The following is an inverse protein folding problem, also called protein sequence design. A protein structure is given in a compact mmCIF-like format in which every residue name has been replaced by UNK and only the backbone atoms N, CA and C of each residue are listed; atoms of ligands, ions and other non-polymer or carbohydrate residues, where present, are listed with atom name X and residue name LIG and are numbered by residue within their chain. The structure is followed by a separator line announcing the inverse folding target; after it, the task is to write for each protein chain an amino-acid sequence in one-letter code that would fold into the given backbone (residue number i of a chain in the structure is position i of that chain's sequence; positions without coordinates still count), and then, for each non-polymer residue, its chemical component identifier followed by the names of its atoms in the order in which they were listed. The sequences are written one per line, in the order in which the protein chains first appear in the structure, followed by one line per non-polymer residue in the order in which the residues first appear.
data_IF_395047136241
#
_entry.id   IF_395047136241
#
_cell.length_a   1.000
_cell.length_b   1.000
_cell.length_c   1.000
_cell.angle_alpha   90.00
_cell.angle_beta   90.00
_cell.angle_gamma   90.00
#
_symmetry.space_group_name_H-M   'P 1'
#
loop_
_entity.id
_entity.type
_entity.pdbx_description
1 polymer ?
#
# COMPACT_ATOMS: atom_id res chain seq x y z
N UNK A 1 26.81 5.21 -15.66
CA UNK A 1 26.66 4.22 -16.59
C UNK A 1 24.89 4.05 -17.11
N UNK A 2 24.65 4.56 -18.21
CA UNK A 2 22.77 5.46 -17.51
C UNK A 2 22.48 5.52 -19.31
N UNK A 3 23.32 4.76 -20.08
CA UNK A 3 23.00 5.41 -21.45
C UNK A 3 22.75 4.12 -22.45
N UNK A 4 22.04 2.95 -22.31
CA UNK A 4 21.97 1.59 -23.08
C UNK A 4 20.51 1.75 -22.97
N UNK A 5 19.70 1.42 -21.53
CA UNK A 5 18.11 1.73 -21.58
C UNK A 5 17.15 2.46 -22.39
N UNK A 6 17.71 3.67 -22.78
CA UNK A 6 16.99 5.00 -23.47
C UNK A 6 17.09 4.63 -24.92
N UNK A 7 17.99 3.62 -25.15
CA UNK A 7 18.10 3.68 -26.37
C UNK A 7 16.95 2.22 -27.53
N UNK A 8 16.13 1.96 -26.73
CA UNK A 8 15.81 0.73 -27.18
C UNK A 8 13.99 1.05 -27.03
N UNK A 9 13.47 2.26 -26.77
CA UNK A 9 12.41 2.84 -26.81
C UNK A 9 11.87 3.67 -27.65
N UNK A 10 12.93 3.76 -29.02
CA UNK A 10 12.74 4.90 -29.50
C UNK A 10 12.19 4.82 -31.85
N UNK A 11 11.97 3.73 -31.92
CA UNK A 11 11.54 3.11 -32.80
C UNK A 11 10.34 2.28 -33.34
N UNK A 12 9.47 2.55 -32.43
CA UNK A 12 8.01 1.71 -32.89
C UNK A 12 6.93 3.09 -33.00
N UNK A 13 7.45 4.07 -33.74
CA UNK A 13 6.74 5.00 -33.70
C UNK A 13 5.90 4.67 -35.25
N UNK A 14 4.64 3.92 -35.97
CA UNK A 14 3.89 4.27 -36.57
C UNK A 14 2.73 3.55 -36.35
N UNK A 15 1.88 4.34 -36.58
CA UNK A 15 0.42 3.76 -36.54
C UNK A 15 -0.81 2.79 -35.41
N UNK A 16 -0.69 3.44 -34.35
CA UNK A 16 -2.01 2.90 -33.28
C UNK A 16 -2.73 4.18 -32.98
N UNK A 17 -3.21 4.95 -34.11
CA UNK A 17 -4.42 6.54 -33.66
C UNK A 17 -6.05 5.42 -34.19
N UNK A 18 -5.95 4.34 -33.46
CA UNK A 18 -7.57 3.58 -33.45
C UNK A 18 -7.28 3.05 -31.89
N UNK A 19 -8.62 3.58 -31.33
CA UNK A 19 -8.90 2.96 -30.12
C UNK A 19 -8.57 3.30 -29.04
N UNK A 20 -8.20 4.40 -28.67
CA UNK A 20 -7.98 4.56 -27.33
C UNK A 20 -9.68 5.54 -26.75
N UNK A 21 -10.65 4.16 -26.47
CA UNK A 21 -12.14 4.06 -25.93
C UNK A 21 -11.07 4.42 -24.39
N UNK A 22 -11.33 5.79 -23.66
CA UNK A 22 -11.72 5.91 -22.39
C UNK A 22 -11.90 4.37 -21.92
N UNK A 23 -11.69 3.85 -21.51
CA UNK A 23 -12.24 2.49 -20.83
C UNK A 23 -12.59 3.04 -19.47
N UNK A 24 -13.88 3.34 -18.86
CA UNK A 24 -14.57 4.12 -17.59
C UNK A 24 -14.09 3.08 -17.09
N UNK A 25 -13.12 3.17 -15.98
CA UNK A 25 -13.21 1.65 -15.18
C UNK A 25 -13.87 2.22 -13.68
N UNK A 26 -15.03 1.12 -13.92
CA UNK A 26 -15.99 1.10 -12.47
C UNK A 26 -15.05 1.55 -11.55
N UNK A 27 -15.38 2.50 -10.63
CA UNK A 27 -14.62 3.06 -9.91
C UNK A 27 -14.65 2.10 -8.84
N UNK A 28 -15.70 1.28 -8.67
CA UNK A 28 -16.11 0.07 -7.92
C UNK A 28 -15.44 -1.08 -7.73
N UNK A 29 -14.79 -1.20 -9.13
CA UNK A 29 -13.63 -2.81 -9.19
C UNK A 29 -12.47 -2.27 -9.52
N UNK A 30 -11.85 -0.53 -9.34
CA UNK A 30 -10.13 -0.04 -9.10
C UNK A 30 -10.07 0.13 -7.65
N UNK A 31 -9.00 -0.08 -7.99
CA UNK A 31 -8.10 0.30 -6.26
C UNK A 31 -7.40 1.05 -6.66
N UNK A 32 -8.19 1.95 -5.04
CA UNK A 32 -7.57 3.40 -5.21
C UNK A 32 -6.69 3.40 -4.25
N UNK A 33 -5.44 3.99 -4.61
CA UNK A 33 -4.09 4.29 -3.69
C UNK A 33 -4.24 5.22 -2.38
N UNK A 34 -5.06 6.23 -2.60
CA UNK A 34 -4.99 7.12 -2.10
C UNK A 34 -6.19 7.21 -1.07
N UNK A 35 -7.39 6.64 -1.04
CA UNK A 35 -8.14 6.54 -0.24
C UNK A 35 -8.14 5.09 0.78
N UNK A 36 -7.38 4.07 0.04
CA UNK A 36 -6.81 2.95 1.04
C UNK A 36 -5.60 3.50 1.70
N UNK A 37 -4.44 4.41 1.40
CA UNK A 37 -3.62 5.67 2.26
C UNK A 37 -4.23 6.20 3.07
N UNK A 38 -4.80 6.71 3.31
CA UNK A 38 -5.86 7.61 3.89
C UNK A 38 -6.60 6.61 4.97
N UNK A 39 -7.08 5.95 5.26
CA UNK A 39 -7.88 4.61 5.80
C UNK A 39 -6.38 4.60 6.51
N UNK A 40 -5.45 3.82 6.53
CA UNK A 40 -4.25 3.92 6.83
C UNK A 40 -3.93 4.71 7.94
N UNK A 41 -3.71 5.56 7.43
CA UNK A 41 -2.75 6.89 7.79
C UNK A 41 -3.84 6.94 9.23
N UNK A 42 -5.37 7.22 9.02
CA UNK A 42 -5.99 7.68 10.13
C UNK A 42 -5.80 6.44 11.39
N UNK A 43 -6.15 5.10 10.96
CA UNK A 43 -6.01 3.90 12.00
C UNK A 43 -4.68 4.06 12.79
N UNK A 44 -3.47 4.10 11.69
CA UNK A 44 -2.20 4.19 12.61
C UNK A 44 -1.96 5.29 13.68
N UNK A 45 -2.27 6.67 12.95
CA UNK A 45 -2.42 7.68 14.02
C UNK A 45 -2.94 8.13 15.45
N UNK A 46 -4.04 7.16 14.66
CA UNK A 46 -5.08 6.95 15.70
C UNK A 46 -4.39 5.57 17.26
N UNK A 47 -4.42 5.00 16.44
CA UNK A 47 -3.69 3.58 17.79
C UNK A 47 -2.36 4.03 18.05
N UNK A 48 -1.05 4.73 17.57
CA UNK A 48 -0.16 5.13 18.11
C UNK A 48 0.33 6.66 17.82
N UNK A 49 0.19 7.43 18.73
CA UNK A 49 0.59 8.66 19.21
C UNK A 49 1.68 9.02 18.85
N UNK A 50 2.52 10.15 18.20
CA UNK A 50 3.32 10.46 17.68
C UNK A 50 4.77 10.25 18.65
N UNK A 51 3.94 11.00 19.87
CA UNK A 51 4.99 11.04 20.78
C UNK A 51 5.24 9.39 21.87
N UNK A 52 4.49 8.61 21.55
CA UNK A 52 4.71 6.97 22.12
C UNK A 52 5.74 6.10 21.34
N UNK A 53 6.67 6.46 23.20
CA UNK A 53 7.93 5.15 23.23
C UNK A 53 7.52 3.90 22.62
N UNK A 54 8.39 3.00 21.89
CA UNK A 54 8.79 2.09 21.90
C UNK A 54 8.52 1.44 23.06
N UNK A 55 7.75 0.26 23.45
CA UNK A 55 7.70 -0.98 24.12
C UNK A 55 7.49 -2.06 23.87
N UNK A 56 8.31 -3.07 23.47
CA UNK A 56 8.26 -4.73 22.76
C UNK A 56 6.27 -5.17 23.38
N UNK A 57 6.47 -5.13 24.91
CA UNK A 57 5.42 -5.27 25.18
C UNK A 57 3.87 -4.89 25.00
N UNK A 58 4.12 -3.67 24.13
CA UNK A 58 2.61 -3.05 23.35
C UNK A 58 2.62 -3.33 21.79
N UNK A 59 3.60 -3.77 20.83
CA UNK A 59 3.92 -3.79 20.00
C UNK A 59 3.06 -5.41 19.31
N UNK A 60 2.99 -5.86 19.94
CA UNK A 60 2.06 -7.11 19.21
C UNK A 60 0.56 -6.68 19.22
N UNK A 61 -0.05 -6.04 20.47
CA UNK A 61 -1.04 -5.00 20.32
C UNK A 61 -1.34 -4.07 19.50
N UNK A 62 -0.84 -3.35 19.04
CA UNK A 62 -0.86 -2.41 18.17
C UNK A 62 -0.79 -3.10 17.29
N UNK A 63 0.20 -4.10 16.78
CA UNK A 63 -0.09 -4.45 15.55
C UNK A 63 -1.51 -5.28 15.22
N UNK A 64 -2.15 -5.60 16.31
CA UNK A 64 -3.44 -6.19 16.27
C UNK A 64 -4.87 -5.40 15.99
N UNK A 65 -4.48 -4.24 16.54
CA UNK A 65 -5.47 -3.49 16.42
C UNK A 65 -5.47 -2.72 15.13
N UNK A 66 -3.87 -2.55 14.40
CA UNK A 66 -3.90 -1.88 13.06
C UNK A 66 -4.51 -2.43 12.05
N UNK A 67 -4.40 -4.19 12.16
CA UNK A 67 -4.68 -5.08 11.10
C UNK A 67 -6.05 -5.00 10.93
N UNK A 68 -6.94 -5.32 12.39
CA UNK A 68 -8.15 -5.86 12.46
C UNK A 68 -8.90 -4.24 11.90
N UNK A 69 -8.24 -2.86 12.06
CA UNK A 69 -9.52 -1.48 12.07
C UNK A 69 -8.71 -1.11 10.65
N UNK A 70 -8.05 -1.64 10.22
CA UNK A 70 -7.69 -1.28 8.41
C UNK A 70 -8.66 -2.51 7.57
N UNK A 71 -8.41 -3.62 7.90
CA UNK A 71 -9.60 -4.63 7.47
C UNK A 71 -11.05 -4.13 7.69
N UNK A 72 -11.48 -3.61 8.44
CA UNK A 72 -13.07 -3.47 8.57
C UNK A 72 -13.06 -1.73 8.65
N UNK A 73 -12.37 -1.00 8.06
CA UNK A 73 -12.68 -0.10 7.58
C UNK A 73 -12.28 -0.23 5.64
N UNK A 74 -11.39 -0.72 5.46
CA UNK A 74 -11.61 -1.88 3.72
C UNK A 74 -12.97 -1.99 3.49
N UNK A 75 -13.46 -3.25 4.28
CA UNK A 75 -14.55 -4.27 4.30
C UNK A 75 -15.43 -2.99 4.41
N UNK A 76 -15.71 -1.99 5.19
CA UNK A 76 -17.36 -0.83 4.96
C UNK A 76 -17.56 -0.45 3.39
N UNK A 77 -16.17 -0.20 2.91
CA UNK A 77 -15.96 0.45 1.30
C UNK A 77 -16.95 -0.15 0.46
N UNK A 78 -17.34 -1.49 0.77
CA UNK A 78 -18.38 -2.23 -0.19
C UNK A 78 -18.59 -2.57 -1.25
N UNK A 79 -16.80 -2.10 -1.80
CA UNK A 79 -16.35 -2.38 -3.31
C UNK A 79 -15.60 -4.17 -3.20
N UNK A 80 -15.97 -4.43 -4.20
CA UNK A 80 -16.07 -6.71 -4.91
C UNK A 80 -14.15 -6.74 -4.48
N UNK A 81 -13.55 -6.85 -3.72
CA UNK A 81 -12.41 -6.89 -3.23
C UNK A 81 -11.70 -7.30 -2.52
N UNK A 82 -10.67 -8.45 -2.41
CA UNK A 82 -10.52 -9.02 -1.22
C UNK A 82 -9.21 -8.73 -0.97
N UNK A 83 -8.99 -8.05 0.13
CA UNK A 83 -8.20 -6.69 1.06
C UNK A 83 -6.96 -8.19 2.02
N UNK A 84 -5.51 -7.57 1.31
CA UNK A 84 -4.89 -8.52 2.90
C UNK A 84 -4.05 -7.14 3.02
N UNK A 85 -3.99 -7.19 4.39
CA UNK A 85 -3.42 -6.79 5.09
C UNK A 85 -1.90 -6.73 5.94
N UNK A 86 -0.86 -6.14 5.65
CA UNK A 86 0.21 -6.71 6.75
C UNK A 86 0.74 -5.49 7.26
N UNK A 87 1.21 -5.60 8.60
CA UNK A 87 1.53 -4.52 9.28
C UNK A 87 2.79 -5.02 10.15
N UNK A 88 4.22 -3.70 9.65
CA UNK A 88 5.52 -4.42 10.51
C UNK A 88 5.70 -3.08 11.18
N UNK A 89 6.34 -3.31 12.52
CA UNK A 89 6.84 -2.42 13.74
C UNK A 89 7.99 -2.65 14.26
N UNK A 90 9.22 -2.04 14.23
CA UNK A 90 10.35 -1.95 14.70
C UNK A 90 11.11 -1.09 15.32
N UNK A 91 11.90 -1.16 15.97
CA UNK A 91 12.43 0.08 16.99
C UNK A 91 13.62 0.44 16.14
N UNK A 92 13.56 2.27 16.49
CA UNK A 92 14.95 3.03 15.52
C UNK A 92 16.28 2.80 16.76
N UNK A 93 16.84 1.94 16.57
CA UNK A 93 17.89 1.12 17.33
C UNK A 93 19.14 1.64 16.54
N UNK A 94 19.21 1.80 15.54
CA UNK A 94 19.90 1.88 14.05
C UNK A 94 20.18 0.57 13.36
N UNK A 95 19.54 -0.12 13.68
CA UNK A 95 19.11 -1.73 12.88
C UNK A 95 18.66 -1.45 11.68
N UNK A 96 18.90 -1.66 10.33
CA UNK A 96 18.15 -1.52 9.00
C UNK A 96 17.19 -2.69 8.87
N UNK A 97 16.09 -2.41 8.23
CA UNK A 97 15.09 -3.95 7.44
C UNK A 97 15.17 -3.51 5.81
N UNK A 98 15.22 -4.34 5.88
CA UNK A 98 14.94 -4.83 4.12
C UNK A 98 13.76 -5.77 4.05
N UNK A 99 12.61 -5.21 3.41
CA UNK A 99 11.70 -6.27 2.96
C UNK A 99 11.61 -6.07 1.54
N UNK A 100 11.18 -6.94 0.74
CA UNK A 100 10.76 -7.45 -0.55
C UNK A 100 9.49 -8.10 -0.60
N UNK A 101 8.63 -7.45 -1.36
CA UNK A 101 7.60 -7.90 -1.54
C UNK A 101 6.80 -8.07 -3.53
N UNK A 102 6.68 -9.98 -3.53
CA UNK A 102 6.87 -10.07 -5.17
C UNK A 102 5.16 -10.28 -5.34
N UNK A 103 4.65 -9.81 -6.74
CA UNK A 103 2.76 -9.96 -6.82
C UNK A 103 2.82 -10.79 -8.47
N UNK A 104 2.18 -11.37 -8.53
CA UNK A 104 1.35 -11.66 -9.60
C UNK A 104 0.16 -11.49 -10.03
N UNK A 105 -0.48 -9.99 -10.75
CA UNK A 105 -1.98 -10.00 -10.20
C UNK A 105 -2.16 -9.06 -11.42
N UNK A 106 -3.35 -8.71 -11.40
CA UNK A 106 -4.16 -7.85 -12.64
C UNK A 106 -3.55 -6.18 -12.75
N UNK A 107 -3.23 -6.23 -13.56
CA UNK A 107 -2.81 -4.40 -13.35
C UNK A 107 -3.58 -3.75 -13.51
N UNK A 108 -4.18 -3.90 -14.43
CA UNK A 108 -5.77 -3.09 -14.06
C UNK A 108 -6.48 -2.77 -13.28
N UNK A 109 -7.14 -3.94 -12.40
CA UNK A 109 -8.03 -3.90 -11.08
C UNK A 109 -7.14 -4.20 -9.87
N UNK A 110 -6.45 -5.11 -9.64
CA UNK A 110 -5.44 -5.25 -8.58
C UNK A 110 -4.82 -4.07 -8.11
N UNK A 111 -3.96 -3.46 -7.18
CA UNK A 111 -3.34 -3.05 -6.01
C UNK A 111 -2.73 -3.00 -5.12
N UNK A 112 -1.91 -2.59 -4.80
CA UNK A 112 -1.36 -2.59 -3.33
C UNK A 112 -1.01 -0.95 -3.16
N UNK A 113 -1.37 -0.49 -2.17
CA UNK A 113 0.02 0.87 -1.40
C UNK A 113 0.46 0.80 0.00
N UNK A 114 1.89 1.03 0.12
CA UNK A 114 2.54 0.71 1.18
C UNK A 114 2.40 2.29 2.12
N UNK A 115 1.92 2.58 3.05
CA UNK A 115 1.94 3.31 3.80
C UNK A 115 3.49 3.23 4.98
N UNK A 116 4.19 4.50 5.23
CA UNK A 116 4.98 4.63 6.28
C UNK A 116 4.78 5.41 7.18
N UNK A 117 4.80 5.40 8.80
CA UNK A 117 4.60 5.96 9.70
C UNK A 117 6.08 5.92 10.53
N UNK A 118 6.29 7.60 10.73
CA UNK A 118 8.08 7.48 11.58
C UNK A 118 7.57 8.10 12.77
N UNK A 119 7.72 7.48 13.75
CA UNK A 119 7.70 8.42 15.24
C UNK A 119 9.33 8.50 15.85
N UNK A 120 9.10 9.28 16.58
CA UNK A 120 10.41 9.20 17.60
C UNK A 120 11.30 8.11 18.03
N UNK A 121 10.95 6.93 17.77
CA UNK A 121 11.55 5.56 18.56
C UNK A 121 11.15 4.69 17.77
N UNK A 122 10.08 4.43 17.06
CA UNK A 122 10.07 3.34 16.29
C UNK A 122 9.44 3.65 14.47
N UNK A 123 9.61 3.04 13.56
CA UNK A 123 8.96 2.92 12.08
C UNK A 123 7.74 1.76 12.46
N UNK A 124 6.52 2.50 11.58
CA UNK A 124 5.57 1.84 11.41
C UNK A 124 5.05 1.28 9.55
N UNK A 125 5.01 0.11 9.53
CA UNK A 125 4.63 0.08 7.96
C UNK A 125 3.31 -1.38 7.90
N UNK A 126 2.98 -0.27 7.01
CA UNK A 126 1.93 -0.90 7.01
C UNK A 126 1.46 -1.33 5.30
N UNK A 127 1.37 -2.29 4.90
CA UNK A 127 1.24 -2.80 2.96
C UNK A 127 -0.28 -3.43 3.28
N UNK A 128 -1.01 -3.01 2.21
CA UNK A 128 -2.09 -3.51 1.93
C UNK A 128 -2.24 -3.51 0.01
N UNK A 129 -3.12 -5.19 -0.02
CA UNK A 129 -3.36 -5.27 -1.34
C UNK A 129 -4.56 -5.43 -1.64
N UNK A 130 -4.99 -5.07 -2.42
CA UNK A 130 -6.70 -4.98 -2.81
C UNK A 130 -6.35 -6.08 -4.08
N UNK A 131 -7.42 -7.29 -4.50
CA UNK A 131 -7.74 -8.07 -5.49
C UNK A 131 -8.79 -8.12 -5.72
N UNK A 132 -9.48 -7.28 -7.30
CA UNK A 132 -10.66 -7.27 -7.53
C UNK A 132 -11.19 -8.61 -7.55
N UNK A 133 -12.82 -8.69 -7.42
CA UNK A 133 -13.22 -10.30 -7.46
C UNK A 133 -14.29 -9.93 -8.47
#
# INVERSE_FOLDING_TARGET
METITSRFEENIGENTNRFSGEFNKDPKKTFNEDEVKHIIKEVVETTILQDSAYLHSRVSNWNAIIVEHVTKKLAALSKSFKYIVTCTIFEKNGAGIHATTTCYWDSKYDGSTTYRHDTNSMYVIVNVWGLCV
#
